data_IF_159182189870
#
_entry.id   IF_159182189870
#
_cell.length_a   1.000
_cell.length_b   1.000
_cell.length_c   1.000
_cell.angle_alpha   90.00
_cell.angle_beta   90.00
_cell.angle_gamma   90.00
#
_symmetry.space_group_name_H-M   'P 1'
#
loop_
_entity.id
_entity.type
_entity.pdbx_description
1 polymer ?
#
# COMPACT_ATOMS: atom_id res chain seq x y z
N UNK A 1 -24.81 -0.96 -10.57
CA UNK A 1 -23.76 -1.51 -11.09
C UNK A 1 -22.91 -0.88 -12.05
N UNK A 2 -21.56 -0.83 -12.59
CA UNK A 2 -21.45 -0.15 -13.33
C UNK A 2 -20.74 -1.83 -14.12
N UNK A 3 -21.41 -1.97 -15.37
CA UNK A 3 -21.27 -3.36 -15.82
C UNK A 3 -20.31 -3.08 -16.97
N UNK A 4 -19.30 -3.94 -17.84
CA UNK A 4 -18.99 -3.68 -19.13
C UNK A 4 -19.23 -5.10 -20.13
N UNK A 5 -20.05 -4.40 -20.96
CA UNK A 5 -20.55 -4.81 -22.17
C UNK A 5 -19.79 -5.48 -23.23
N UNK A 6 -19.03 -6.66 -23.50
CA UNK A 6 -18.26 -6.82 -24.70
C UNK A 6 -19.15 -7.62 -25.63
N UNK A 7 -19.33 -7.51 -26.91
CA UNK A 7 -20.11 -8.20 -27.86
C UNK A 7 -19.49 -7.19 -28.96
N UNK A 8 -19.45 -7.96 -30.26
CA UNK A 8 -18.64 -7.47 -31.51
C UNK A 8 -20.24 -7.36 -32.26
N UNK A 9 -21.14 -7.74 -31.65
CA UNK A 9 -22.85 -7.62 -32.84
C UNK A 9 -23.31 -5.99 -32.01
N UNK A 10 -22.78 -5.33 -32.59
CA UNK A 10 -23.57 -3.69 -32.44
C UNK A 10 -25.13 -3.94 -32.17
N UNK A 11 -26.13 -4.63 -32.93
CA UNK A 11 -27.39 -4.76 -32.53
C UNK A 11 -27.87 -5.61 -31.18
N UNK A 12 -26.97 -6.48 -31.05
CA UNK A 12 -27.14 -7.10 -29.83
C UNK A 12 -26.21 -6.39 -28.77
N UNK A 13 -25.34 -6.07 -28.81
CA UNK A 13 -24.88 -4.52 -27.56
C UNK A 13 -25.78 -4.01 -27.33
N UNK A 14 -26.09 -3.17 -28.81
CA UNK A 14 -27.26 -2.09 -28.66
C UNK A 14 -28.68 -2.63 -27.30
N UNK A 15 -28.78 -3.88 -27.92
CA UNK A 15 -30.48 -4.26 -27.29
C UNK A 15 -30.22 -4.89 -25.78
N UNK A 16 -29.34 -5.17 -25.16
CA UNK A 16 -28.27 -5.81 -23.96
C UNK A 16 -27.90 -4.62 -22.88
N UNK A 17 -27.31 -3.70 -23.64
CA UNK A 17 -27.40 -2.35 -22.88
C UNK A 17 -28.43 -1.48 -22.90
N UNK A 18 -29.17 -1.53 -24.02
CA UNK A 18 -30.98 -1.05 -23.06
C UNK A 18 -31.19 -1.61 -21.91
N UNK A 19 -31.32 -3.13 -22.52
CA UNK A 19 -32.62 -3.73 -21.10
C UNK A 19 -30.85 -3.75 -20.06
N UNK A 20 -29.88 -3.65 -19.66
CA UNK A 20 -29.97 -3.54 -18.47
C UNK A 20 -29.79 -1.81 -17.91
N UNK A 21 -29.16 -1.05 -18.93
CA UNK A 21 -30.08 0.48 -18.18
C UNK A 21 -31.36 0.82 -17.57
N UNK A 22 -32.05 0.21 -18.50
CA UNK A 22 -33.50 -0.02 -17.75
C UNK A 22 -33.92 -0.90 -16.67
N UNK A 23 -32.54 -1.73 -16.24
CA UNK A 23 -32.72 -2.03 -14.72
C UNK A 23 -32.15 -1.16 -13.69
N UNK A 24 -31.53 -0.22 -14.22
CA UNK A 24 -30.86 0.86 -13.57
C UNK A 24 -29.34 0.44 -13.58
N UNK A 25 -28.78 -0.31 -14.60
CA UNK A 25 -27.25 -0.27 -14.25
C UNK A 25 -26.68 0.83 -15.38
N UNK A 26 -25.21 1.03 -14.92
CA UNK A 26 -24.17 2.03 -15.77
C UNK A 26 -23.62 1.50 -16.66
N UNK A 27 -23.56 0.89 -18.45
CA UNK A 27 -23.02 0.37 -19.08
C UNK A 27 -21.87 0.61 -20.30
N UNK A 28 -21.30 0.45 -20.25
CA UNK A 28 -19.69 0.45 -20.85
C UNK A 28 -19.65 -0.82 -21.56
N UNK A 29 -19.48 -0.24 -23.36
CA UNK A 29 -19.24 -1.17 -24.24
C UNK A 29 -18.05 -1.03 -25.23
N UNK A 30 -17.74 -2.55 -25.59
CA UNK A 30 -16.78 -2.97 -25.76
C UNK A 30 -16.67 -3.85 -27.45
N UNK A 31 -16.48 -3.36 -28.24
CA UNK A 31 -16.20 -4.14 -30.03
C UNK A 31 -15.68 -5.56 -29.98
N UNK A 32 -14.81 -5.43 -28.80
CA UNK A 32 -13.72 -6.87 -29.06
C UNK A 32 -13.12 -7.45 -27.50
N UNK A 33 -12.60 -8.28 -27.69
CA UNK A 33 -11.88 -8.67 -26.35
C UNK A 33 -10.72 -8.49 -26.36
N UNK A 34 -10.47 -7.53 -27.05
CA UNK A 34 -8.90 -6.64 -26.68
C UNK A 34 -9.43 -5.36 -26.23
N UNK A 35 -10.58 -4.50 -26.73
CA UNK A 35 -11.11 -3.33 -26.49
C UNK A 35 -11.84 -3.85 -24.64
N UNK A 36 -12.26 -5.05 -24.72
CA UNK A 36 -12.84 -5.05 -23.22
C UNK A 36 -11.88 -5.46 -22.58
N UNK A 37 -10.93 -5.66 -22.42
CA UNK A 37 -9.47 -6.02 -21.81
C UNK A 37 -8.58 -4.58 -21.24
N UNK A 38 -8.94 -3.41 -22.43
CA UNK A 38 -8.05 -2.23 -22.13
C UNK A 38 -9.44 -1.41 -21.17
N UNK A 39 -10.63 -1.66 -21.73
CA UNK A 39 -11.44 -0.59 -20.55
C UNK A 39 -11.60 -1.49 -19.24
N UNK A 40 -11.48 -2.96 -19.26
CA UNK A 40 -11.37 -2.93 -17.63
C UNK A 40 -9.66 -2.89 -16.92
N UNK A 41 -8.69 -3.06 -17.88
CA UNK A 41 -7.50 -2.40 -17.54
C UNK A 41 -7.82 -1.04 -16.74
N UNK A 42 -8.54 0.10 -17.58
CA UNK A 42 -8.59 1.40 -17.11
C UNK A 42 -9.38 1.68 -15.97
N UNK A 43 -10.25 1.14 -16.43
CA UNK A 43 -11.42 1.43 -14.98
C UNK A 43 -12.49 0.27 -14.91
N UNK A 44 -11.63 -0.42 -13.85
CA UNK A 44 -12.79 -1.96 -13.62
C UNK A 44 -14.14 -1.58 -12.75
N UNK A 45 -14.69 -2.62 -13.84
CA UNK A 45 -16.30 -2.66 -13.87
C UNK A 45 -16.77 -3.72 -12.29
N UNK A 46 -17.88 -3.55 -11.72
CA UNK A 46 -18.64 -4.30 -10.91
C UNK A 46 -19.08 -5.36 -11.33
N UNK A 47 -19.27 -5.74 -12.45
CA UNK A 47 -19.47 -7.26 -13.47
C UNK A 47 -18.95 -6.83 -14.85
N UNK A 48 -18.46 -7.99 -15.70
CA UNK A 48 -18.24 -8.03 -17.08
C UNK A 48 -19.18 -9.12 -17.79
N UNK A 49 -19.86 -8.52 -18.92
CA UNK A 49 -20.64 -9.78 -19.75
C UNK A 49 -20.03 -9.74 -21.21
N UNK A 50 -18.89 -11.05 -21.20
CA UNK A 50 -18.58 -11.34 -22.60
C UNK A 50 -19.04 -11.96 -23.48
N UNK A 51 -19.32 -11.63 -24.93
CA UNK A 51 -19.14 -12.55 -25.86
C UNK A 51 -18.43 -13.56 -25.87
N UNK A 52 -18.69 -14.72 -26.27
CA UNK A 52 -17.69 -15.97 -26.38
C UNK A 52 -17.02 -15.82 -27.60
N UNK A 53 -17.80 -15.27 -28.88
CA UNK A 53 -16.80 -16.00 -30.04
C UNK A 53 -16.94 -14.10 -30.89
N UNK A 54 -15.84 -13.26 -30.93
CA UNK A 54 -15.35 -12.16 -31.57
C UNK A 54 -14.16 -12.06 -32.04
N UNK A 55 -14.09 -11.27 -32.73
CA UNK A 55 -13.05 -11.14 -33.72
C UNK A 55 -11.73 -10.37 -32.90
N UNK A 56 -10.76 -10.31 -33.75
CA UNK A 56 -9.44 -9.68 -32.66
C UNK A 56 -9.14 -10.73 -31.32
N UNK A 57 -10.32 -10.86 -30.71
CA UNK A 57 -9.80 -12.15 -29.20
C UNK A 57 -10.80 -12.37 -28.78
N UNK A 58 -11.07 -13.53 -28.74
CA UNK A 58 -12.27 -14.24 -28.17
C UNK A 58 -12.63 -14.03 -26.87
N UNK A 59 -13.73 -14.37 -26.02
CA UNK A 59 -14.20 -14.00 -24.75
C UNK A 59 -13.24 -14.57 -23.83
N UNK A 60 -13.31 -16.07 -23.93
CA UNK A 60 -12.25 -17.07 -23.12
C UNK A 60 -10.55 -16.57 -23.17
N UNK A 61 -10.50 -15.93 -23.80
CA UNK A 61 -9.22 -15.45 -24.17
C UNK A 61 -8.70 -13.43 -23.53
N UNK A 62 -9.86 -13.29 -23.30
CA UNK A 62 -9.87 -12.20 -22.87
C UNK A 62 -10.68 -12.26 -21.58
N UNK A 63 -11.05 -13.13 -20.75
CA UNK A 63 -11.37 -13.19 -19.81
C UNK A 63 -9.79 -13.64 -18.86
N UNK A 64 -9.43 -15.14 -19.49
CA UNK A 64 -7.96 -14.96 -18.88
C UNK A 64 -7.45 -13.91 -18.79
N UNK A 65 -7.06 -13.31 -19.38
CA UNK A 65 -6.39 -12.38 -19.69
C UNK A 65 -6.48 -10.68 -18.43
N UNK A 66 -7.74 -10.88 -18.20
CA UNK A 66 -8.56 -10.27 -16.88
C UNK A 66 -8.19 -10.53 -15.71
N UNK A 67 -8.11 -12.27 -15.76
CA UNK A 67 -7.83 -12.61 -14.37
C UNK A 67 -6.46 -12.63 -14.37
N UNK A 68 -5.56 -12.23 -15.33
CA UNK A 68 -3.40 -12.85 -15.13
C UNK A 68 -3.17 -11.03 -14.76
N UNK A 69 -4.32 -10.16 -15.39
CA UNK A 69 -4.17 -8.63 -14.58
C UNK A 69 -4.68 -8.61 -13.12
N UNK A 70 -5.93 -9.18 -12.40
CA UNK A 70 -6.38 -9.16 -11.33
C UNK A 70 -5.48 -9.86 -10.06
N UNK A 71 -4.65 -11.25 -10.93
CA UNK A 71 -4.13 -11.72 -9.49
C UNK A 71 -2.45 -10.75 -9.10
N UNK A 72 -2.68 -9.35 -10.28
CA UNK A 72 -1.67 -8.63 -9.30
C UNK A 72 -2.33 -7.25 -9.07
N UNK A 73 -3.31 -7.46 -8.47
CA UNK A 73 -3.95 -6.49 -8.21
C UNK A 73 -4.39 -6.75 -6.75
N UNK A 74 -4.59 -5.31 -5.60
CA UNK A 74 -5.00 -5.37 -4.41
C UNK A 74 -6.55 -5.64 -4.19
N UNK A 75 -7.20 -5.79 -5.43
CA UNK A 75 -8.96 -6.03 -5.32
C UNK A 75 -9.47 -7.61 -5.41
N UNK A 76 -10.66 -7.43 -4.96
CA UNK A 76 -11.12 -8.57 -5.25
C UNK A 76 -11.76 -9.12 -6.58
N UNK A 77 -11.62 -10.10 -7.33
CA UNK A 77 -12.06 -10.11 -8.30
C UNK A 77 -13.19 -9.54 -9.29
N UNK A 78 -13.24 -9.71 -10.30
CA UNK A 78 -14.87 -9.29 -10.97
C UNK A 78 -15.31 -10.40 -11.73
N UNK A 79 -16.75 -10.55 -11.25
CA UNK A 79 -17.66 -11.52 -12.11
C UNK A 79 -17.47 -11.52 -13.46
N UNK A 80 -17.29 -12.43 -14.00
CA UNK A 80 -17.57 -12.92 -15.91
C UNK A 80 -18.84 -13.72 -16.49
N UNK A 81 -19.47 -12.98 -16.84
CA UNK A 81 -20.82 -13.80 -17.11
C UNK A 81 -20.68 -13.89 -19.05
N UNK A 82 -19.98 -15.11 -19.09
CA UNK A 82 -20.17 -15.17 -20.88
C UNK A 82 -21.76 -14.90 -21.45
N UNK A 83 -22.31 -14.23 -22.71
CA UNK A 83 -23.02 -14.37 -23.48
C UNK A 83 -22.60 -15.59 -24.48
N UNK A 84 -23.30 -16.54 -24.71
CA UNK A 84 -23.79 -17.27 -25.81
C UNK A 84 -24.77 -17.79 -26.57
N UNK A 85 -24.67 -18.36 -28.19
CA UNK A 85 -25.74 -18.11 -28.72
C UNK A 85 -26.28 -19.55 -28.05
N UNK A 86 -25.77 -20.56 -27.74
CA UNK A 86 -26.04 -21.67 -27.49
C UNK A 86 -25.95 -22.36 -25.88
N UNK A 87 -26.57 -23.23 -25.78
CA UNK A 87 -26.54 -23.78 -24.13
C UNK A 87 -25.72 -24.83 -24.01
N UNK A 88 -24.34 -25.59 -24.62
CA UNK A 88 -24.39 -26.86 -25.07
C UNK A 88 -23.36 -26.55 -23.88
N UNK A 89 -23.45 -28.04 -22.82
CA UNK A 89 -22.46 -28.34 -21.86
C UNK A 89 -20.47 -28.36 -22.20
N UNK A 90 -20.10 -28.34 -23.45
CA UNK A 90 -18.80 -28.54 -24.22
C UNK A 90 -18.70 -26.72 -23.31
N UNK A 91 -19.82 -26.32 -24.18
CA UNK A 91 -19.45 -24.34 -23.93
C UNK A 91 -19.30 -24.11 -22.28
N UNK A 92 -19.94 -24.41 -21.56
CA UNK A 92 -19.59 -24.40 -20.39
C UNK A 92 -18.70 -24.77 -19.46
N UNK A 93 -17.90 -25.96 -19.90
CA UNK A 93 -17.09 -26.32 -19.54
C UNK A 93 -15.84 -25.46 -19.70
N UNK A 94 -15.43 -24.75 -21.26
CA UNK A 94 -14.58 -24.29 -21.19
C UNK A 94 -14.94 -22.54 -20.90
N UNK A 95 -15.97 -22.46 -20.67
CA UNK A 95 -16.23 -20.75 -19.72
C UNK A 95 -15.98 -20.82 -18.61
N UNK A 96 -15.93 -22.07 -18.08
CA UNK A 96 -15.60 -21.95 -16.00
C UNK A 96 -13.74 -22.09 -16.07
N UNK A 97 -13.25 -22.90 -17.05
CA UNK A 97 -11.51 -23.09 -17.33
C UNK A 97 -11.29 -22.07 -17.41
N UNK A 98 -12.02 -20.84 -18.26
CA UNK A 98 -11.45 -19.77 -18.74
C UNK A 98 -11.42 -18.73 -17.39
N UNK A 99 -12.05 -19.18 -16.84
CA UNK A 99 -12.16 -18.08 -15.38
C UNK A 99 -13.68 -17.03 -15.32
N UNK A 100 -14.76 -17.93 -16.02
CA UNK A 100 -15.81 -17.15 -16.29
C UNK A 100 -16.63 -17.87 -14.96
N UNK A 101 -17.65 -16.77 -14.48
CA UNK A 101 -18.77 -17.25 -13.30
C UNK A 101 -19.52 -18.02 -13.56
N UNK A 102 -20.32 -17.47 -14.85
CA UNK A 102 -22.15 -17.93 -15.01
C UNK A 102 -21.69 -17.77 -16.63
N UNK A 103 -22.94 -18.23 -17.15
CA UNK A 103 -23.57 -17.58 -18.55
C UNK A 103 -24.47 -17.53 -18.73
N UNK A 104 -25.06 -16.75 -19.48
CA UNK A 104 -26.78 -15.99 -20.08
C UNK A 104 -26.76 -16.17 -21.57
N UNK A 105 -27.56 -16.43 -22.24
CA UNK A 105 -27.64 -16.95 -23.40
C UNK A 105 -28.25 -15.30 -23.94
N UNK A 106 -27.99 -15.19 -25.32
CA UNK A 106 -27.98 -14.05 -25.53
C UNK A 106 -29.18 -13.25 -26.01
N UNK A 107 -30.66 -14.06 -25.87
CA UNK A 107 -31.63 -14.52 -25.98
C UNK A 107 -32.67 -14.38 -25.15
N UNK A 108 -31.83 -14.32 -23.46
CA UNK A 108 -32.54 -14.54 -21.95
C UNK A 108 -33.79 -13.98 -21.80
N UNK A 109 -35.14 -14.66 -21.40
CA UNK A 109 -36.03 -13.78 -20.97
C UNK A 109 -35.81 -12.51 -19.97
N UNK A 110 -36.55 -11.10 -19.94
CA UNK A 110 -36.66 -10.48 -18.99
C UNK A 110 -35.98 -10.48 -17.53
N UNK A 111 -37.12 -11.54 -17.13
CA UNK A 111 -37.45 -11.96 -15.75
C UNK A 111 -36.35 -12.85 -15.40
N UNK A 112 -35.45 -13.75 -16.06
CA UNK A 112 -34.01 -13.91 -15.61
C UNK A 112 -33.05 -13.72 -15.71
N UNK A 113 -32.79 -12.34 -16.83
CA UNK A 113 -31.58 -11.31 -16.66
C UNK A 113 -32.27 -10.22 -15.49
N UNK A 114 -33.00 -10.04 -15.14
CA UNK A 114 -33.45 -9.02 -13.91
C UNK A 114 -32.52 -10.42 -12.69
N UNK A 115 -33.16 -11.31 -12.70
CA UNK A 115 -32.70 -12.43 -11.61
C UNK A 115 -31.30 -12.54 -11.32
N UNK A 116 -30.58 -12.49 -12.47
CA UNK A 116 -29.46 -12.81 -12.66
C UNK A 116 -28.14 -11.43 -12.21
N UNK A 117 -28.84 -10.41 -12.79
CA UNK A 117 -28.20 -9.11 -12.50
C UNK A 117 -28.52 -8.57 -10.91
N UNK A 118 -29.56 -9.01 -10.37
CA UNK A 118 -30.06 -8.76 -8.86
C UNK A 118 -28.88 -9.51 -8.26
N UNK A 119 -28.42 -11.10 -8.78
CA UNK A 119 -28.21 -11.63 -7.95
C UNK A 119 -26.01 -11.25 -7.65
N UNK A 120 -25.91 -10.86 -9.05
CA UNK A 120 -24.73 -9.80 -9.05
C UNK A 120 -24.28 -8.74 -8.42
N UNK A 121 -25.04 -8.22 -8.37
CA UNK A 121 -25.38 -6.76 -7.52
C UNK A 121 -25.38 -7.14 -6.19
N UNK A 122 -26.55 -7.95 -5.91
CA UNK A 122 -25.50 -8.44 -4.20
C UNK A 122 -23.83 -9.25 -4.23
N UNK A 123 -23.78 -10.02 -5.15
CA UNK A 123 -22.28 -10.21 -4.88
C UNK A 123 -21.22 -9.39 -5.18
N UNK A 124 -21.04 -8.35 -5.71
CA UNK A 124 -20.31 -6.75 -6.02
C UNK A 124 -20.46 -6.57 -4.44
N UNK A 125 -22.02 -5.95 -4.59
CA UNK A 125 -22.04 -5.45 -2.88
C UNK A 125 -21.51 -5.99 -1.79
N UNK A 126 -21.74 -7.46 -1.42
CA UNK A 126 -20.95 -8.41 -0.69
C UNK A 126 -19.01 -8.44 -0.85
N UNK A 127 -18.96 -8.48 -1.87
CA UNK A 127 -16.98 -8.09 -2.40
C UNK A 127 -16.87 -6.91 -1.24
N UNK A 128 -17.46 -5.46 -2.29
CA UNK A 128 -16.93 -4.64 -1.59
C UNK A 128 -17.20 -4.33 -0.49
N UNK A 129 -17.83 -4.92 0.69
CA UNK A 129 -18.01 -4.60 2.03
C UNK A 129 -17.01 -5.76 2.52
N UNK A 130 -16.27 -6.61 1.96
CA UNK A 130 -15.35 -7.58 2.61
C UNK A 130 -14.05 -6.81 2.30
N UNK A 131 -13.75 -6.39 1.17
CA UNK A 131 -12.67 -5.79 0.55
C UNK A 131 -12.29 -4.39 1.67
N UNK A 132 -13.43 -3.33 2.12
CA UNK A 132 -13.44 -2.67 2.95
C UNK A 132 -12.95 -3.31 4.33
N UNK A 133 -13.56 -4.24 4.68
CA UNK A 133 -13.29 -4.54 5.98
C UNK A 133 -12.10 -5.02 6.28
N UNK A 134 -11.72 -6.09 5.06
CA UNK A 134 -10.05 -6.14 5.27
C UNK A 134 -9.02 -5.12 5.29
N UNK A 135 -9.24 -3.98 4.38
CA UNK A 135 -8.63 -2.54 4.30
C UNK A 135 -8.42 -2.44 5.59
N UNK A 136 -9.90 -1.88 6.59
CA UNK A 136 -9.94 -1.83 7.90
C UNK A 136 -9.36 -2.31 8.82
N UNK A 137 -9.05 -3.88 8.62
CA UNK A 137 -8.36 -4.70 9.70
C UNK A 137 -7.14 -4.64 9.60
N UNK A 138 -6.51 -4.25 8.19
CA UNK A 138 -4.94 -4.24 7.99
C UNK A 138 -4.68 -2.86 8.66
N UNK A 139 -5.78 -1.88 8.47
CA UNK A 139 -5.14 -0.72 9.13
C UNK A 139 -5.08 -1.02 10.47
N UNK A 140 -6.01 -1.50 11.14
CA UNK A 140 -6.16 -1.20 12.59
C UNK A 140 -5.19 -1.96 12.91
N UNK A 141 -5.04 -3.58 12.57
CA UNK A 141 -3.17 -4.14 12.64
C UNK A 141 -1.84 -3.27 12.86
N UNK A 142 -1.98 -2.77 11.56
CA UNK A 142 -0.20 -2.46 11.13
C UNK A 142 -0.61 -0.32 11.11
N UNK A 143 -1.27 0.25 11.43
CA UNK A 143 -1.28 1.68 11.60
C UNK A 143 -1.28 1.92 13.07
N UNK A 144 -0.89 3.19 13.22
CA UNK A 144 -0.87 3.59 15.06
C UNK A 144 -2.36 4.64 14.97
N UNK A 145 -3.51 4.07 15.88
CA UNK A 145 -4.42 4.95 15.73
C UNK A 145 -4.27 6.67 15.93
N UNK A 146 -3.29 7.05 16.67
CA UNK A 146 -3.14 8.84 16.75
C UNK A 146 -2.46 9.37 15.71
N UNK A 147 -1.73 8.50 14.79
CA UNK A 147 -0.40 9.86 13.65
C UNK A 147 -1.17 8.81 12.68
N UNK A 148 -1.33 7.34 11.93
CA UNK A 148 -1.69 6.83 11.21
C UNK A 148 -0.59 6.72 10.40
N UNK A 149 0.18 6.46 10.83
CA UNK A 149 1.80 5.88 9.91
C UNK A 149 1.72 4.60 10.92
N UNK A 150 2.48 3.65 9.94
CA UNK A 150 2.45 2.39 10.62
C UNK A 150 3.04 2.26 12.02
N UNK A 151 2.46 0.82 12.86
CA UNK A 151 2.78 1.14 14.27
C UNK A 151 4.28 0.37 14.45
N UNK A 152 4.77 0.10 15.65
CA UNK A 152 5.66 -1.00 16.20
C UNK A 152 5.35 -2.18 15.79
N UNK A 153 4.11 -2.59 15.86
CA UNK A 153 4.23 -4.12 15.61
C UNK A 153 4.81 -4.19 14.24
N UNK A 154 3.95 -3.22 12.77
CA UNK A 154 4.17 -3.41 12.03
C UNK A 154 5.60 -3.67 11.69
N UNK A 155 6.16 -2.49 12.46
CA UNK A 155 7.49 -2.13 12.36
C UNK A 155 8.47 -3.08 12.48
N UNK A 156 7.94 -4.24 13.28
CA UNK A 156 8.72 -4.89 13.96
C UNK A 156 8.72 -6.38 12.68
N UNK A 157 8.01 -6.56 12.24
CA UNK A 157 7.38 -7.73 11.38
C UNK A 157 8.29 -6.98 10.05
N UNK A 158 8.06 -6.05 9.47
CA UNK A 158 8.82 -5.82 8.38
C UNK A 158 9.95 -5.48 8.38
N UNK A 159 10.78 -5.19 9.96
CA UNK A 159 12.35 -5.28 9.83
C UNK A 159 12.92 -6.33 9.99
N UNK A 160 12.16 -7.38 10.25
CA UNK A 160 13.17 -8.75 10.21
C UNK A 160 13.21 -9.67 8.61
N UNK A 161 11.86 -9.03 7.98
CA UNK A 161 11.82 -9.38 6.76
C UNK A 161 12.79 -8.73 5.83
N UNK A 162 12.65 -7.49 6.01
CA UNK A 162 13.61 -6.67 5.16
C UNK A 162 15.04 -6.80 5.33
N UNK A 163 15.77 -7.22 6.79
CA UNK A 163 16.88 -7.32 7.08
C UNK A 163 17.58 -8.88 6.52
N UNK A 164 16.50 -9.48 6.49
CA UNK A 164 16.49 -10.70 6.03
C UNK A 164 16.67 -10.87 4.92
N UNK A 165 16.19 -10.57 4.00
CA UNK A 165 16.60 -9.68 2.84
C UNK A 165 17.36 -9.42 1.94
N UNK A 166 17.98 -8.19 2.92
CA UNK A 166 19.44 -7.65 3.01
C UNK A 166 20.17 -8.34 3.22
N UNK A 167 20.20 -9.10 3.98
CA UNK A 167 21.13 -10.34 4.10
C UNK A 167 21.61 -10.98 3.17
N UNK A 168 20.23 -11.66 2.19
CA UNK A 168 20.84 -12.69 1.48
C UNK A 168 21.36 -12.07 0.29
N UNK A 169 21.04 -10.89 -0.05
CA UNK A 169 21.76 -9.98 -0.81
C UNK A 169 22.53 -9.26 -0.75
N UNK A 170 23.15 -9.22 0.47
CA UNK A 170 24.56 -8.29 0.70
C UNK A 170 24.03 -6.74 0.54
N UNK A 171 23.08 -6.64 0.68
CA UNK A 171 22.23 -5.48 0.24
C UNK A 171 22.55 -4.33 1.64
N UNK A 172 22.95 -2.67 1.52
CA UNK A 172 22.60 -2.43 2.48
C UNK A 172 21.88 -1.77 2.98
N UNK A 173 21.34 -1.15 4.10
CA UNK A 173 20.74 -0.65 5.29
C UNK A 173 20.92 -0.01 6.16
N UNK A 174 19.75 1.27 6.58
CA UNK A 174 19.56 2.03 7.18
C UNK A 174 18.69 1.88 8.47
N UNK A 175 18.64 2.32 9.80
CA UNK A 175 17.78 2.44 10.42
C UNK A 175 17.96 3.62 11.30
N UNK A 176 16.84 4.70 11.64
CA UNK A 176 17.14 6.23 11.99
C UNK A 176 15.71 5.83 13.14
N UNK A 177 16.25 6.25 14.68
CA UNK A 177 15.68 6.03 15.59
C UNK A 177 15.36 7.68 15.85
N UNK A 178 14.23 7.78 16.50
CA UNK A 178 13.56 9.60 16.29
C UNK A 178 12.87 9.43 17.53
N UNK A 179 12.96 11.03 18.33
CA UNK A 179 12.53 11.01 19.42
C UNK A 179 12.15 12.60 19.42
N UNK A 180 11.01 13.15 20.18
CA UNK A 180 10.41 14.21 20.08
C UNK A 180 11.08 15.34 21.05
N UNK A 181 12.05 16.67 20.43
CA UNK A 181 12.72 16.52 21.91
C UNK A 181 12.01 17.96 23.20
N UNK A 182 12.08 17.18 24.20
CA UNK A 182 11.51 17.97 25.85
C UNK A 182 10.12 17.73 25.17
N UNK A 183 9.60 16.65 24.94
CA UNK A 183 8.13 16.35 24.49
C UNK A 183 6.73 16.49 25.77
N UNK A 184 7.45 15.77 26.82
CA UNK A 184 6.69 16.00 28.22
C UNK A 184 6.63 16.89 28.60
N UNK A 185 7.99 17.91 28.53
CA UNK A 185 7.88 19.33 28.75
C UNK A 185 6.76 20.12 27.89
N UNK A 186 6.36 19.34 27.03
CA UNK A 186 5.35 20.07 25.55
C UNK A 186 4.21 20.02 26.80
N UNK A 187 3.73 18.81 26.78
CA UNK A 187 2.66 18.04 27.30
C UNK A 187 1.77 18.68 28.53
N UNK A 188 2.99 19.03 29.45
CA UNK A 188 2.78 19.35 30.52
C UNK A 188 2.14 21.14 30.56
N UNK A 189 2.47 21.51 29.87
CA UNK A 189 2.37 23.24 29.54
C UNK A 189 0.92 23.62 28.29
N UNK A 190 0.83 22.62 27.34
CA UNK A 190 -0.20 22.76 26.52
C UNK A 190 -1.24 21.74 26.76
N UNK A 191 -1.01 20.68 27.31
CA UNK A 191 -1.94 19.35 27.42
C UNK A 191 -1.72 18.57 26.18
N UNK A 192 -2.52 17.24 27.12
CA UNK A 192 -1.99 15.78 25.75
C UNK A 192 -2.96 16.26 24.33
N UNK A 193 -4.10 17.00 24.63
CA UNK A 193 -4.77 17.17 23.12
C UNK A 193 -3.70 17.93 22.41
N UNK A 194 -2.87 18.95 22.56
CA UNK A 194 -1.81 19.93 22.23
C UNK A 194 -0.92 18.59 21.45
N UNK A 195 -0.60 18.11 22.56
CA UNK A 195 0.56 16.98 22.25
C UNK A 195 0.09 15.66 20.77
N UNK A 196 -1.54 15.47 21.27
CA UNK A 196 -1.67 14.32 20.15
C UNK A 196 -1.29 15.33 18.53
N UNK A 197 -2.45 16.42 18.69
CA UNK A 197 -1.78 17.44 17.56
C UNK A 197 -0.57 17.38 16.67
N UNK A 198 0.07 17.97 17.93
CA UNK A 198 1.83 17.65 17.46
C UNK A 198 1.87 16.83 17.02
N UNK A 199 1.56 15.54 17.37
CA UNK A 199 2.57 13.94 17.10
C UNK A 199 1.70 13.94 15.46
N UNK A 200 0.82 14.06 15.09
CA UNK A 200 -0.01 13.77 14.30
C UNK A 200 0.74 14.63 13.30
N UNK A 201 0.76 16.18 13.12
CA UNK A 201 1.70 16.52 12.31
C UNK A 201 3.30 16.71 12.06
N UNK A 202 3.77 15.92 13.13
CA UNK A 202 5.19 15.76 12.90
C UNK A 202 5.24 14.29 12.37
N UNK A 203 4.04 13.22 12.48
CA UNK A 203 3.99 12.00 11.65
C UNK A 203 3.72 12.30 10.24
N UNK A 204 2.83 13.17 9.93
CA UNK A 204 2.14 13.64 8.61
C UNK A 204 3.65 13.96 7.80
N UNK A 205 4.38 14.88 8.69
CA UNK A 205 5.89 15.50 8.10
C UNK A 205 6.80 14.68 7.40
N UNK A 206 7.37 13.63 8.56
CA UNK A 206 8.22 12.60 8.27
C UNK A 206 7.67 11.63 7.66
N UNK A 207 6.43 11.60 7.38
CA UNK A 207 5.94 10.61 5.76
C UNK A 207 5.73 11.33 4.76
N UNK A 208 5.93 12.20 4.70
CA UNK A 208 6.40 13.05 3.47
C UNK A 208 7.23 12.98 2.84
N UNK A 209 8.67 13.50 3.87
CA UNK A 209 9.65 13.08 3.31
C UNK A 209 10.25 12.16 2.95
N UNK A 210 9.62 10.62 3.76
CA UNK A 210 9.76 9.16 2.90
C UNK A 210 9.28 8.65 1.71
N UNK A 211 7.95 9.60 1.76
CA UNK A 211 7.12 9.32 0.64
C UNK A 211 8.03 9.67 -0.59
N UNK A 212 8.49 10.82 -0.43
CA UNK A 212 9.10 11.58 -1.59
C UNK A 212 10.46 10.90 -1.64
N UNK A 213 11.48 10.26 -1.12
CA UNK A 213 12.58 9.26 -0.71
C UNK A 213 12.10 8.05 -1.78
N UNK A 214 11.25 7.48 -1.37
CA UNK A 214 10.41 6.33 -2.38
C UNK A 214 10.13 6.82 -3.82
N UNK A 215 9.66 7.65 -3.96
CA UNK A 215 9.47 8.39 -5.30
C UNK A 215 10.29 8.63 -6.08
N UNK A 216 11.78 8.84 -5.47
CA UNK A 216 12.62 9.41 -6.39
C UNK A 216 13.70 8.25 -6.71
N UNK A 217 13.50 7.16 -6.20
CA UNK A 217 13.83 5.44 -5.73
C UNK A 217 15.37 5.19 -5.05
N UNK A 218 15.29 6.20 -3.65
CA UNK A 218 16.02 6.23 -2.78
C UNK A 218 16.09 5.27 -2.16
N UNK A 219 15.03 4.58 -1.60
CA UNK A 219 14.98 3.48 -1.21
C UNK A 219 13.47 3.16 -1.07
N UNK A 220 13.08 1.79 -2.48
CA UNK A 220 11.91 1.64 -2.72
C UNK A 220 10.72 1.32 -1.48
N UNK A 221 11.56 0.48 -0.23
CA UNK A 221 10.60 0.03 1.00
C UNK A 221 11.07 0.61 1.98
N UNK A 222 11.23 1.82 2.00
CA UNK A 222 11.51 3.06 3.33
C UNK A 222 9.76 3.17 3.51
N UNK A 223 10.09 3.08 4.99
CA UNK A 223 8.63 3.54 5.48
C UNK A 223 9.24 4.43 7.12
N UNK A 224 8.24 4.82 7.42
CA UNK A 224 7.95 5.82 8.82
C UNK A 224 7.04 4.75 9.81
N UNK A 225 7.45 4.89 11.51
CA UNK A 225 6.55 4.18 12.03
C UNK A 225 6.77 4.96 13.73
N UNK A 226 5.69 4.67 14.10
CA UNK A 226 5.50 5.09 15.58
C UNK A 226 5.99 3.66 16.30
N UNK A 227 6.90 4.38 17.04
CA UNK A 227 7.90 3.26 17.68
C UNK A 227 7.45 3.08 19.15
N UNK A 228 7.15 4.03 20.05
CA UNK A 228 5.88 4.50 20.78
C UNK A 228 6.24 5.48 21.81
N UNK A 229 5.32 6.60 22.47
CA UNK A 229 4.59 7.63 22.92
C UNK A 229 5.01 8.82 21.36
N UNK A 230 6.33 9.49 21.84
CA UNK A 230 6.57 10.45 21.28
C UNK A 230 8.21 9.90 20.22
N UNK A 231 7.80 8.55 20.21
CA UNK A 231 9.37 8.05 19.47
C UNK A 231 8.77 7.62 18.32
N UNK A 232 9.89 7.56 16.95
CA UNK A 232 9.85 6.93 15.78
C UNK A 232 10.63 6.47 15.16
N UNK A 233 9.99 5.40 14.27
CA UNK A 233 11.72 4.94 13.39
C UNK A 233 11.32 5.12 11.87
N UNK A 234 12.44 5.29 11.23
CA UNK A 234 12.22 5.19 9.60
C UNK A 234 13.14 3.95 9.48
N UNK A 235 12.70 2.97 8.72
CA UNK A 235 13.70 1.98 7.77
C UNK A 235 13.76 2.47 6.61
N UNK A 236 15.14 2.06 6.12
CA UNK A 236 15.38 2.49 4.83
C UNK A 236 16.88 1.17 4.02
N UNK A 237 15.80 0.41 3.77
CA UNK A 237 16.42 -0.33 3.00
C UNK A 237 16.67 -0.32 1.46
N UNK A 238 18.36 -1.04 1.56
CA UNK A 238 18.95 -1.12 -0.20
C UNK A 238 19.35 0.43 -0.47
N UNK A 239 19.14 1.68 1.04
CA UNK A 239 19.85 3.40 -0.11
C UNK A 239 21.17 3.08 0.20
N UNK A 240 22.11 4.04 -0.17
CA UNK A 240 22.70 4.12 -0.08
C UNK A 240 23.19 5.43 1.18
N UNK A 241 24.77 5.23 2.08
CA UNK A 241 24.88 5.99 3.14
C UNK A 241 24.39 7.88 2.98
N UNK A 242 24.68 7.94 1.76
CA UNK A 242 24.57 9.80 1.48
C UNK A 242 23.25 9.90 1.14
N UNK A 243 22.04 8.94 0.80
CA UNK A 243 21.12 8.89 1.12
C UNK A 243 19.99 8.89 2.37
N UNK A 244 20.61 8.16 2.96
CA UNK A 244 19.96 7.90 4.10
C UNK A 244 20.56 9.04 5.51
N UNK A 245 21.99 9.80 5.42
CA UNK A 245 22.12 10.77 6.23
C UNK A 245 21.26 12.35 5.53
N UNK A 246 21.30 12.49 4.19
CA UNK A 246 19.85 13.06 3.53
C UNK A 246 18.24 13.19 4.06
N UNK A 247 18.32 12.00 3.83
CA UNK A 247 17.14 11.87 4.43
C UNK A 247 16.88 11.92 6.23
N UNK A 248 18.02 11.81 6.98
CA UNK A 248 17.61 12.45 8.34
C UNK A 248 17.72 13.85 9.00
N UNK A 249 18.73 14.58 7.91
CA UNK A 249 18.34 15.98 7.69
C UNK A 249 17.15 16.81 7.17
N UNK A 250 16.65 16.12 6.40
CA UNK A 250 15.18 16.13 5.80
C UNK A 250 14.05 16.15 6.49
N UNK A 251 14.26 15.29 7.53
CA UNK A 251 13.65 14.98 8.60
C UNK A 251 13.22 16.00 9.92
N UNK A 252 14.60 16.16 10.47
CA UNK A 252 14.97 17.52 11.25
C UNK A 252 14.24 19.13 10.59
N UNK A 253 14.38 19.11 9.18
CA UNK A 253 14.40 20.20 8.37
C UNK A 253 12.74 20.50 8.33
N UNK A 254 11.85 19.67 7.78
CA UNK A 254 10.93 19.21 7.86
C UNK A 254 9.74 19.36 8.98
N UNK A 255 10.15 18.72 10.34
CA UNK A 255 9.63 19.23 11.37
C UNK A 255 9.94 20.63 12.22
N UNK A 256 10.90 21.05 12.04
CA UNK A 256 11.22 22.14 11.93
C UNK A 256 10.66 23.47 11.31
N UNK A 257 10.10 23.10 9.93
CA UNK A 257 9.47 23.92 9.24
C UNK A 257 8.01 24.20 9.44
N UNK A 258 7.48 23.28 10.44
CA UNK A 258 6.19 23.38 11.04
C UNK A 258 6.23 24.31 12.15
N UNK A 259 7.22 24.74 12.43
CA UNK A 259 7.25 25.73 13.88
C UNK A 259 5.95 25.99 15.07
N UNK A 260 5.86 24.79 15.18
CA UNK A 260 4.89 24.44 16.00
C UNK A 260 5.58 25.01 17.69
N UNK A 261 5.14 25.86 17.91
CA UNK A 261 5.86 26.63 19.13
C UNK A 261 5.80 25.69 20.84
N UNK A 262 6.78 25.48 21.24
CA UNK A 262 7.26 24.93 22.66
C UNK A 262 8.08 25.92 23.59
N UNK A 263 7.28 26.30 24.18
CA UNK A 263 7.40 27.70 25.45
C UNK A 263 8.87 26.95 26.25
N UNK A 264 8.44 25.59 26.26
CA UNK A 264 10.26 25.15 27.12
C UNK A 264 11.41 24.28 26.80
N UNK A 265 11.35 24.52 25.16
CA UNK A 265 12.90 24.15 24.63
C UNK A 265 12.96 25.68 24.28
N UNK A 266 13.82 26.22 25.17
CA UNK A 266 14.33 27.09 25.39
C UNK A 266 15.37 27.76 23.98
N UNK A 267 16.10 26.17 24.18
CA UNK A 267 17.36 27.34 22.72
C UNK A 267 16.35 27.07 21.56
N UNK A 268 15.40 26.52 21.17
CA UNK A 268 14.47 26.52 19.94
C UNK A 268 13.68 27.18 19.67
N UNK A 269 12.84 27.72 20.78
CA UNK A 269 11.28 28.09 21.20
C UNK A 269 10.35 27.41 20.20
N UNK A 270 10.94 26.19 19.43
CA UNK A 270 9.62 25.31 18.44
C UNK A 270 10.08 23.66 19.18
N UNK A 271 9.24 23.14 18.43
CA UNK A 271 9.17 21.75 18.42
C UNK A 271 10.24 21.21 17.67
N UNK A 272 11.64 20.37 18.23
CA UNK A 272 12.57 20.11 17.65
C UNK A 272 12.71 18.18 17.22
N UNK A 273 13.25 17.42 16.79
CA UNK A 273 13.55 16.24 17.21
C UNK A 273 15.10 16.03 17.13
N UNK A 274 15.33 14.95 17.77
CA UNK A 274 16.69 14.08 18.06
C UNK A 274 16.42 12.62 16.90
N UNK A 275 17.93 13.15 16.21
CA UNK A 275 17.47 11.81 15.29
C UNK A 275 18.91 10.83 15.55
N UNK A 276 18.76 9.65 16.19
CA UNK A 276 20.16 8.60 16.05
C UNK A 276 20.10 7.33 14.86
N UNK A 277 20.98 7.45 14.01
CA UNK A 277 21.00 6.78 12.77
C UNK A 277 21.81 5.90 12.99
N UNK A 278 21.95 4.68 12.07
CA UNK A 278 22.64 3.43 12.54
C UNK A 278 22.52 3.15 10.96
N UNK A 279 23.94 2.95 9.94
CA UNK A 279 24.18 2.36 8.76
C UNK A 279 24.84 1.35 8.64
N UNK A 280 24.34 0.19 7.88
CA UNK A 280 25.34 -0.87 7.42
C UNK A 280 25.90 -0.54 5.78
N UNK A 281 26.54 -0.50 5.26
CA UNK A 281 26.70 -0.98 3.37
C UNK A 281 26.96 -1.83 3.17
N UNK A 282 26.38 -3.22 4.31
CA UNK A 282 26.40 -4.82 3.58
C UNK A 282 25.62 -4.98 4.86
N UNK A 283 24.63 -5.85 4.79
CA UNK A 283 23.65 -6.90 5.35
C UNK A 283 24.34 -7.48 6.34
N UNK A 284 24.84 -7.54 7.46
CA UNK A 284 26.13 -8.32 8.32
C UNK A 284 25.26 -8.52 9.95
N UNK A 285 25.18 -10.31 10.24
CA UNK A 285 25.75 -9.86 11.85
C UNK A 285 24.39 -9.70 12.41
N UNK A 286 24.11 -9.45 13.60
CA UNK A 286 22.90 -9.50 14.32
C UNK A 286 21.99 -7.80 13.87
N UNK A 287 20.82 -7.58 13.60
CA UNK A 287 20.12 -6.87 13.62
C UNK A 287 20.36 -6.05 14.97
N UNK A 288 20.28 -6.38 16.20
CA UNK A 288 20.13 -6.31 17.13
C UNK A 288 21.78 -5.04 17.48
N UNK A 289 22.25 -5.27 17.05
CA UNK A 289 23.44 -4.31 17.24
C UNK A 289 23.13 -2.85 15.75
N UNK A 290 22.37 -2.93 15.38
CA UNK A 290 21.99 -1.71 14.14
C UNK A 290 21.14 -1.10 15.39
N UNK A 291 19.95 -1.72 16.17
CA UNK A 291 19.26 -0.76 16.62
C UNK A 291 19.90 -0.36 18.10
N UNK A 292 21.12 -0.82 18.92
CA UNK A 292 22.31 -0.76 19.62
C UNK A 292 22.83 0.80 19.19
N UNK A 293 23.50 0.64 18.17
CA UNK A 293 24.19 2.05 17.59
C UNK A 293 22.80 2.57 17.00
N UNK A 294 21.99 2.81 16.74
CA UNK A 294 21.08 3.73 16.36
C UNK A 294 20.59 4.66 17.58
N UNK A 295 20.51 3.54 18.64
CA UNK A 295 19.77 4.06 20.50
C UNK A 295 21.17 4.77 20.59
N UNK A 296 22.57 4.45 20.33
CA UNK A 296 23.16 5.19 20.94
C UNK A 296 23.90 6.46 20.54
N UNK A 297 23.28 6.47 19.04
CA UNK A 297 23.31 8.06 18.45
C UNK A 297 22.63 9.25 18.87
N UNK A 298 21.30 8.61 19.11
CA UNK A 298 19.79 9.32 19.84
C UNK A 298 20.19 9.92 21.06
N UNK A 299 21.21 9.09 21.68
CA UNK A 299 21.32 9.73 23.11
C UNK A 299 22.25 10.69 23.23
N UNK A 300 23.39 10.18 22.13
CA UNK A 300 24.66 11.05 21.66
C UNK A 300 24.11 12.89 21.04
N UNK A 301 22.20 12.86 19.95
CA UNK A 301 22.20 13.26 20.18
C UNK A 301 21.25 14.20 20.61
N UNK A 302 20.51 13.81 21.61
CA UNK A 302 20.15 14.22 22.90
C UNK A 302 20.97 15.21 23.90
N UNK A 303 22.04 14.87 23.90
CA UNK A 303 23.35 15.22 25.20
C UNK A 303 23.96 16.26 24.51
N UNK A 304 24.33 16.21 23.00
CA UNK A 304 24.31 17.44 22.51
C UNK A 304 24.06 18.71 21.83
N UNK A 305 22.92 18.55 22.55
CA UNK A 305 21.96 19.68 22.29
C UNK A 305 20.67 19.53 21.88
N UNK A 306 20.20 18.73 21.34
CA UNK A 306 19.01 18.34 20.59
C UNK A 306 19.03 18.48 19.45
N UNK A 307 18.00 18.67 18.88
CA UNK A 307 17.58 19.21 17.05
C UNK A 307 18.82 18.89 16.10
N UNK A 308 19.14 17.52 16.25
CA UNK A 308 20.23 17.25 15.31
C UNK A 308 20.22 15.74 14.49
N UNK A 309 21.24 15.09 13.87
CA UNK A 309 20.91 13.60 13.73
C UNK A 309 22.34 13.59 14.03
N UNK A 310 22.51 12.11 14.70
CA UNK A 310 23.85 11.79 15.07
C UNK A 310 23.97 10.53 14.49
N UNK A 311 24.63 9.95 13.25
CA UNK A 311 25.10 9.03 12.60
C UNK A 311 25.77 8.51 12.69
N UNK A 312 26.31 7.04 12.35
CA UNK A 312 27.22 6.24 12.25
C UNK A 312 27.01 4.96 11.10
N UNK A 313 27.95 5.07 10.59
CA UNK A 313 28.22 3.63 9.69
C UNK A 313 29.04 2.39 10.25
N UNK A 314 28.22 1.39 10.66
CA UNK A 314 28.57 0.08 11.42
C UNK A 314 29.38 -0.59 10.39
N UNK A 315 30.16 -0.69 11.14
CA UNK A 315 31.65 -1.69 10.26
C UNK A 315 30.93 -3.18 11.36
N UNK A 316 31.20 -3.81 10.41
CA UNK A 316 30.80 -5.34 10.76
C UNK A 316 31.75 -6.13 11.12
N UNK A 317 31.70 -6.19 12.41
CA UNK A 317 32.45 -6.91 13.35
C UNK A 317 32.92 -8.45 12.66
N UNK A 318 34.23 -8.27 11.96
CA UNK A 318 34.75 -9.15 11.55
C UNK A 318 34.79 -10.45 12.63
N UNK A 319 33.79 -11.75 12.68
CA UNK A 319 34.40 -12.44 13.28
C UNK A 319 35.70 -13.04 13.74
N UNK A 320 35.90 -12.05 15.08
CA UNK A 320 36.95 -12.72 15.82
C UNK A 320 37.16 -13.65 16.53
N UNK A 321 36.34 -14.91 15.74
CA UNK A 321 36.47 -16.50 16.41
C UNK A 321 37.08 -17.44 15.31
N UNK A 322 38.81 -17.37 15.56
CA UNK A 322 39.37 -18.51 14.86
C UNK A 322 40.38 -18.03 15.57
N UNK A 323 41.08 -19.01 16.58
CA UNK A 323 42.93 -19.28 17.05
C UNK A 323 42.41 -19.11 18.42
N UNK A 324 42.31 -20.35 19.41
CA UNK A 324 42.88 -20.73 21.03
C UNK A 324 42.31 -21.84 20.53
#
# INVERSE_FOLDING_TARGET
MRILLVDDSRAVAAVMAARLTLLGHEVTQAENGQLGVDSFCCCPPDLVLMDVEMPVMNGFVAAERIRAFEARQDWAWTPIIFLTASDTPENLVTAIEAGGDDFIAKTVPETVLQAKMNAMARIAGLRKQLFEANHKLEALAHQDGLTGIYNRRYMDLRLDHQWSEAQLCGAPFGLLLIDVDNFKRYNDHYGHQAGDDCLRAIAAAMAGVVARAVAKGVSRDAFVARYGGEEFAVLMPRCTEVDYLTVAEQLLAAVRKLEILHAHNADWGIVTLSVGGAYVARAEGRLALLFRNADANLYQAKRNGRNRAEACSVVAEAAMVAGG
#
